data_IF_303819598422
#
_entry.id   IF_303819598422
#
_cell.length_a   1.000
_cell.length_b   1.000
_cell.length_c   1.000
_cell.angle_alpha   90.00
_cell.angle_beta   90.00
_cell.angle_gamma   90.00
#
_symmetry.space_group_name_H-M   'P 1'
#
loop_
_entity.id
_entity.type
_entity.pdbx_description
1 polymer ?
#
# COMPACT_ATOMS: atom_id res chain seq x y z
N UNK A 1 -29.97 -14.45 -28.87
CA UNK A 1 -28.92 -15.50 -28.79
C UNK A 1 -28.79 -14.90 -26.86
N UNK A 2 -29.47 -15.95 -25.95
CA UNK A 2 -28.88 -15.72 -24.54
C UNK A 2 -27.60 -15.89 -24.02
N UNK A 3 -26.73 -14.86 -23.87
CA UNK A 3 -25.42 -14.61 -23.66
C UNK A 3 -25.17 -15.18 -21.84
N UNK A 4 -25.45 -16.81 -22.02
CA UNK A 4 -24.84 -17.42 -20.26
C UNK A 4 -23.44 -17.07 -19.89
N UNK A 5 -24.21 -16.20 -19.10
CA UNK A 5 -23.37 -15.66 -17.96
C UNK A 5 -22.92 -16.49 -16.87
N UNK A 6 -21.79 -17.14 -16.56
CA UNK A 6 -21.99 -17.84 -15.81
C UNK A 6 -22.34 -17.41 -13.94
N UNK A 7 -23.53 -18.38 -13.63
CA UNK A 7 -22.95 -18.73 -12.24
C UNK A 7 -21.71 -18.74 -11.73
N UNK A 8 -21.64 -18.42 -10.35
CA UNK A 8 -20.56 -19.18 -9.58
C UNK A 8 -19.37 -18.09 -9.34
N UNK A 9 -19.32 -17.04 -10.04
CA UNK A 9 -18.24 -15.96 -9.24
C UNK A 9 -18.95 -15.72 -7.94
N UNK A 10 -18.55 -15.90 -6.46
CA UNK A 10 -18.17 -15.43 -5.13
C UNK A 10 -18.74 -13.95 -4.98
N UNK A 11 -19.82 -13.20 -5.78
CA UNK A 11 -19.96 -12.08 -5.38
C UNK A 11 -19.83 -11.50 -3.89
N UNK A 12 -18.71 -11.30 -3.59
CA UNK A 12 -18.19 -11.15 -2.22
C UNK A 12 -19.03 -10.11 -1.84
N UNK A 13 -19.64 -10.26 -0.77
CA UNK A 13 -21.22 -9.48 0.13
C UNK A 13 -20.24 -8.09 0.50
N UNK A 14 -21.00 -7.16 -0.01
CA UNK A 14 -20.54 -5.90 -0.01
C UNK A 14 -20.23 -5.39 1.60
N UNK A 15 -20.54 -6.13 2.63
CA UNK A 15 -20.54 -6.14 4.23
C UNK A 15 -19.26 -6.72 4.18
N UNK A 16 -18.59 -7.90 4.01
CA UNK A 16 -17.35 -8.38 3.83
C UNK A 16 -16.37 -7.77 3.15
N UNK A 17 -16.53 -7.01 1.75
CA UNK A 17 -15.95 -5.72 1.50
C UNK A 17 -15.46 -4.82 1.90
N UNK A 18 -16.65 -4.34 2.63
CA UNK A 18 -16.42 -3.15 3.56
C UNK A 18 -15.28 -3.27 5.04
N UNK A 19 -15.84 -4.40 5.53
CA UNK A 19 -15.05 -5.17 6.77
C UNK A 19 -13.55 -4.89 6.49
N UNK A 20 -13.19 -5.80 5.16
CA UNK A 20 -11.70 -6.04 4.72
C UNK A 20 -11.06 -4.78 4.28
N UNK A 21 -11.88 -3.56 3.63
CA UNK A 21 -11.17 -2.71 3.05
C UNK A 21 -10.85 -2.05 4.53
N UNK A 22 -11.15 -1.92 5.83
CA UNK A 22 -10.85 -1.14 6.91
C UNK A 22 -9.18 -1.55 7.37
N UNK A 23 -9.43 -2.73 7.20
CA UNK A 23 -7.89 -3.16 7.59
C UNK A 23 -6.89 -3.58 6.00
N UNK A 24 -7.00 -3.22 5.05
CA UNK A 24 -6.53 -3.28 3.75
C UNK A 24 -5.18 -2.49 3.90
N UNK A 25 -5.29 -1.56 4.51
CA UNK A 25 -4.33 -0.07 4.30
C UNK A 25 -3.15 -0.65 5.47
N UNK A 26 -3.77 -1.27 6.72
CA UNK A 26 -2.75 -1.63 7.46
C UNK A 26 -2.26 -3.28 6.91
N UNK A 27 -2.52 -3.70 6.42
CA UNK A 27 -2.27 -5.07 5.26
C UNK A 27 -1.33 -5.06 4.38
N UNK A 28 -1.26 -4.35 3.67
CA UNK A 28 -0.63 -3.79 2.50
C UNK A 28 0.97 -3.50 3.01
N UNK A 29 0.62 -2.39 4.68
CA UNK A 29 1.97 -2.04 4.88
C UNK A 29 3.22 -3.45 5.80
N UNK A 30 2.46 -4.44 6.07
CA UNK A 30 2.85 -5.29 6.78
C UNK A 30 2.73 -5.17 8.32
N UNK A 31 1.98 -4.61 8.52
CA UNK A 31 1.41 -3.86 9.50
C UNK A 31 0.37 -4.13 10.39
N UNK A 32 -0.67 -5.27 9.76
CA UNK A 32 -2.14 -5.68 10.29
C UNK A 32 -1.61 -6.54 11.31
N UNK A 33 -1.65 -6.01 12.37
CA UNK A 33 -1.29 -7.38 13.74
C UNK A 33 -2.89 -8.06 14.56
N UNK A 34 -3.29 -7.50 13.82
CA UNK A 34 -5.08 -8.09 14.85
C UNK A 34 -5.25 -9.11 14.62
N UNK A 35 -6.52 -9.59 15.55
CA UNK A 35 -7.52 -10.92 15.39
C UNK A 35 -8.99 -10.85 15.08
N UNK A 36 -9.19 -12.02 14.76
CA UNK A 36 -10.52 -12.06 14.16
C UNK A 36 -11.08 -12.30 16.13
N UNK A 37 -12.63 -12.33 15.97
CA UNK A 37 -13.37 -12.81 17.63
C UNK A 37 -13.34 -14.23 17.93
N UNK A 38 -12.47 -15.27 16.99
CA UNK A 38 -12.32 -16.36 17.17
C UNK A 38 -10.29 -16.75 17.34
N UNK A 39 -9.57 -15.67 17.84
CA UNK A 39 -8.25 -15.65 17.73
C UNK A 39 -7.68 -16.37 16.54
N UNK A 40 -8.17 -16.05 15.05
CA UNK A 40 -7.80 -16.02 13.41
C UNK A 40 -7.24 -14.55 13.69
N UNK A 41 -5.51 -14.69 13.08
CA UNK A 41 -5.08 -13.86 12.38
C UNK A 41 -5.72 -12.61 11.40
N UNK A 42 -6.35 -11.51 11.25
CA UNK A 42 -7.14 -10.70 10.32
C UNK A 42 -6.18 -11.07 9.15
N UNK A 43 -4.84 -10.80 8.77
CA UNK A 43 -4.23 -11.14 7.79
C UNK A 43 -4.57 -11.94 6.78
N UNK A 44 -4.51 -13.31 7.19
CA UNK A 44 -4.93 -14.98 6.56
C UNK A 44 -6.49 -14.15 6.19
N UNK A 45 -7.40 -13.81 6.90
CA UNK A 45 -8.65 -13.53 6.69
C UNK A 45 -9.02 -12.49 5.54
N UNK A 46 -8.01 -11.37 5.38
CA UNK A 46 -7.71 -10.30 4.79
C UNK A 46 -7.54 -10.84 3.43
N UNK A 47 -5.87 -11.59 3.16
CA UNK A 47 -5.45 -12.30 2.29
C UNK A 47 -5.98 -13.23 1.54
N UNK A 48 -6.97 -13.75 2.78
CA UNK A 48 -8.15 -14.79 1.67
C UNK A 48 -9.34 -14.00 0.73
N UNK A 49 -9.34 -12.68 1.43
CA UNK A 49 -10.71 -12.49 0.46
C UNK A 49 -10.29 -11.79 -0.43
N UNK A 50 -8.92 -10.66 -0.71
CA UNK A 50 -8.43 -10.31 -1.51
C UNK A 50 -7.95 -10.93 -2.71
N UNK A 51 -7.74 -12.27 -2.42
CA UNK A 51 -7.43 -13.78 -3.41
C UNK A 51 -9.24 -13.72 -4.19
N UNK A 52 -10.00 -13.74 -3.42
CA UNK A 52 -11.42 -14.19 -4.64
C UNK A 52 -12.19 -12.71 -4.67
N UNK A 53 -11.60 -11.98 -4.42
CA UNK A 53 -12.57 -10.56 -4.12
C UNK A 53 -12.40 -9.07 -5.22
N UNK A 54 -12.04 -9.69 -6.78
CA UNK A 54 -11.62 -8.78 -7.53
C UNK A 54 -11.39 -7.20 -6.96
N UNK A 55 -12.86 -6.43 -6.58
CA UNK A 55 -13.20 -5.18 -5.89
C UNK A 55 -11.71 -4.83 -5.03
N UNK A 56 -11.74 -5.79 -4.31
CA UNK A 56 -10.37 -5.50 -2.90
C UNK A 56 -9.12 -6.15 -3.48
N UNK A 57 -9.25 -6.94 -4.41
CA UNK A 57 -7.68 -7.27 -5.41
C UNK A 57 -7.10 -5.65 -6.05
N UNK A 58 -8.29 -5.03 -6.45
CA UNK A 58 -7.78 -4.11 -7.55
C UNK A 58 -7.61 -2.77 -6.28
N UNK A 59 -7.92 -2.87 -5.11
CA UNK A 59 -7.87 -1.51 -4.27
C UNK A 59 -5.87 -1.93 -3.60
N UNK A 60 -6.18 -3.42 -3.36
CA UNK A 60 -5.09 -3.26 -2.68
C UNK A 60 -3.92 -3.18 -3.80
N UNK A 61 -3.83 -3.47 -4.90
CA UNK A 61 -2.83 -3.17 -6.18
C UNK A 61 -2.42 -1.62 -6.08
N UNK A 62 -3.48 -0.40 -6.09
CA UNK A 62 -3.76 0.78 -6.03
C UNK A 62 -2.64 1.26 -4.80
N UNK A 63 -2.66 0.48 -3.52
CA UNK A 63 -2.50 1.06 -2.15
C UNK A 63 -0.99 0.49 -2.26
N UNK A 64 -0.64 -0.95 -3.20
CA UNK A 64 0.42 -0.81 -3.34
C UNK A 64 1.25 0.30 -3.96
N UNK A 65 0.91 0.38 -5.14
CA UNK A 65 1.37 0.99 -6.19
C UNK A 65 1.51 2.69 -5.70
N UNK A 66 0.63 3.53 -5.12
CA UNK A 66 1.10 4.60 -4.27
C UNK A 66 1.67 4.24 -3.08
N UNK A 67 2.05 3.51 -2.50
CA UNK A 67 3.13 3.25 -1.26
C UNK A 67 4.32 3.50 -2.04
N UNK A 68 4.53 2.66 -3.47
CA UNK A 68 5.82 3.03 -4.18
C UNK A 68 6.15 4.14 -4.77
N UNK A 69 4.98 5.10 -4.79
CA UNK A 69 5.13 6.38 -5.45
C UNK A 69 4.95 7.11 -4.69
N UNK A 70 4.90 6.96 -3.20
CA UNK A 70 5.47 7.60 -2.35
C UNK A 70 6.74 7.53 -1.56
N UNK A 71 7.10 6.39 -1.49
CA UNK A 71 8.68 6.44 -1.40
C UNK A 71 9.66 6.76 -2.71
N UNK A 72 9.41 6.62 -3.72
CA UNK A 72 9.89 6.78 -4.47
C UNK A 72 10.52 8.40 -5.13
N UNK A 73 9.38 9.19 -4.33
CA UNK A 73 9.48 10.84 -3.87
C UNK A 73 10.01 10.68 -2.72
N UNK A 74 10.32 10.52 -1.55
CA UNK A 74 10.89 11.02 -0.58
C UNK A 74 12.02 10.27 -0.80
N UNK A 75 12.95 9.49 -1.48
CA UNK A 75 14.04 8.61 -2.01
C UNK A 75 14.73 10.06 -2.87
N UNK A 76 13.74 10.75 -3.88
CA UNK A 76 14.00 11.97 -4.24
C UNK A 76 14.08 13.24 -3.47
N UNK A 77 13.32 13.24 -2.98
CA UNK A 77 13.72 14.38 -1.78
C UNK A 77 14.85 14.00 -1.02
N UNK A 78 15.43 13.38 -0.54
CA UNK A 78 16.20 13.17 0.42
C UNK A 78 17.69 13.43 -0.86
N UNK A 79 17.60 13.06 -1.70
CA UNK A 79 18.54 13.12 -2.90
C UNK A 79 19.04 14.52 -2.82
N UNK A 80 17.79 15.02 -3.07
CA UNK A 80 18.34 16.60 -3.53
C UNK A 80 18.47 17.16 -2.26
N UNK A 81 18.16 17.10 -0.79
CA UNK A 81 18.35 17.61 0.04
C UNK A 81 20.44 17.07 0.39
N UNK A 82 20.43 16.30 0.36
CA UNK A 82 22.11 15.91 0.56
C UNK A 82 22.74 16.33 -0.81
N UNK A 83 22.43 17.20 -1.98
CA UNK A 83 23.31 17.46 -2.72
C UNK A 83 23.02 18.64 -2.57
N UNK A 84 22.23 19.80 -1.71
CA UNK A 84 21.91 21.08 -1.60
C UNK A 84 22.77 21.48 -0.34
N UNK A 85 23.16 20.13 0.55
CA UNK A 85 24.05 20.22 1.77
C UNK A 85 25.20 20.37 1.50
N UNK A 86 25.94 19.22 0.18
CA UNK A 86 27.11 19.27 -0.06
C UNK A 86 27.44 20.49 -0.87
N UNK A 87 26.67 21.14 -1.77
CA UNK A 87 27.26 22.66 -1.77
C UNK A 87 26.98 23.38 -1.04
N UNK A 88 26.32 23.41 -0.10
CA UNK A 88 26.37 24.68 1.03
C UNK A 88 27.88 24.59 1.56
N UNK A 89 28.10 22.97 1.90
CA UNK A 89 29.70 22.75 2.24
C UNK A 89 30.58 23.32 2.09
N UNK A 90 30.61 23.02 0.13
CA UNK A 90 31.74 23.24 -0.67
C UNK A 90 32.06 24.82 -0.73
N UNK A 91 30.44 25.56 -0.57
CA UNK A 91 30.49 27.22 -0.78
C UNK A 91 31.04 27.62 1.13
N UNK A 92 30.98 27.27 1.74
CA UNK A 92 31.22 27.24 3.33
C UNK A 92 33.01 27.37 2.98
N UNK A 93 33.65 26.09 2.46
CA UNK A 93 35.14 25.73 2.72
C UNK A 93 35.26 27.19 1.65
N UNK A 94 35.08 27.43 0.63
CA UNK A 94 35.71 28.15 -0.46
C UNK A 94 35.59 29.58 0.01
N UNK A 95 34.54 30.11 0.83
CA UNK A 95 34.72 31.58 1.47
C UNK A 95 35.66 31.44 2.82
N UNK A 96 35.65 30.39 3.47
CA UNK A 96 36.75 29.97 4.59
C UNK A 96 38.23 30.07 3.99
N UNK A 97 38.37 29.80 3.34
CA UNK A 97 39.72 29.87 2.27
C UNK A 97 40.25 31.20 1.49
N UNK A 98 39.41 31.96 1.69
CA UNK A 98 40.00 33.40 1.63
C UNK A 98 40.07 34.60 2.66
#
# INVERSE_FOLDING_TARGET
MAQHLPPDAPVASLTDCAHIRMHLDAFVDGELTAFDGHDHPLTELVGAHVRVCEPCARLERQLQALRAALRALARREQTTACASDALRRRAAQILASR
#
